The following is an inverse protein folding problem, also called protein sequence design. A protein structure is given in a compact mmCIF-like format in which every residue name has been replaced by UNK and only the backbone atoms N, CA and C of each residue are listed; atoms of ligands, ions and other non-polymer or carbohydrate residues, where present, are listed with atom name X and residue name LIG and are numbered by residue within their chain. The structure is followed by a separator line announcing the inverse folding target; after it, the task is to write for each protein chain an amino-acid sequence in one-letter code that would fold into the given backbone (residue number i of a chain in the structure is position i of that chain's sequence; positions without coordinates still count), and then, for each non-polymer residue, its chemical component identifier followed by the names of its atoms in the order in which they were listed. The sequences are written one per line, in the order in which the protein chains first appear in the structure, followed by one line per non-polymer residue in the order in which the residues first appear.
data_IF_532952516365
#
_entry.id   IF_532952516365
#
_cell.length_a   1.000
_cell.length_b   1.000
_cell.length_c   1.000
_cell.angle_alpha   90.00
_cell.angle_beta   90.00
_cell.angle_gamma   90.00
#
_symmetry.space_group_name_H-M   'P 1'
#
loop_
_entity.id
_entity.type
_entity.pdbx_description
1 polymer ?
#
# COMPACT_ATOMS: atom_id res chain seq x y z
N UNK A 1 26.51 -37.94 70.71
CA UNK A 1 26.75 -36.91 70.65
C UNK A 1 26.92 -36.40 69.05
N UNK A 2 26.08 -35.72 68.85
CA UNK A 2 26.53 -34.85 67.13
C UNK A 2 25.73 -35.85 66.37
N UNK A 3 24.47 -35.68 66.13
CA UNK A 3 23.47 -35.52 64.36
C UNK A 3 23.73 -34.85 63.62
N UNK A 4 24.55 -35.32 62.41
CA UNK A 4 24.79 -34.54 60.88
C UNK A 4 23.50 -33.98 60.41
N UNK A 5 23.53 -32.84 59.83
CA UNK A 5 22.82 -32.25 59.50
C UNK A 5 23.24 -32.50 57.76
N UNK A 6 21.77 -33.10 57.30
CA UNK A 6 21.47 -32.64 56.15
C UNK A 6 21.47 -31.16 55.53
N UNK A 7 22.26 -30.50 54.40
CA UNK A 7 22.13 -29.88 53.73
C UNK A 7 21.13 -30.14 52.43
N UNK A 8 20.05 -29.51 52.33
CA UNK A 8 19.76 -29.31 51.06
C UNK A 8 19.46 -28.22 50.08
N UNK A 9 20.73 -28.34 48.96
CA UNK A 9 20.90 -27.32 48.34
C UNK A 9 19.22 -27.04 47.37
N UNK A 10 18.91 -26.27 47.82
CA UNK A 10 17.94 -25.41 46.60
C UNK A 10 18.67 -25.32 45.27
N UNK A 11 18.21 -25.69 44.20
CA UNK A 11 18.54 -25.44 42.91
C UNK A 11 17.73 -24.27 42.71
N UNK A 12 18.57 -22.86 42.52
CA UNK A 12 18.15 -21.94 41.86
C UNK A 12 17.08 -21.83 40.08
N UNK A 13 16.05 -21.83 40.05
CA UNK A 13 15.58 -22.32 38.53
C UNK A 13 16.18 -20.54 38.39
N UNK A 14 16.86 -21.12 36.71
CA UNK A 14 17.42 -19.36 35.94
C UNK A 14 15.97 -18.94 35.37
N UNK A 15 16.34 -17.50 35.30
CA UNK A 15 15.50 -16.91 34.76
C UNK A 15 14.53 -17.36 33.55
N UNK A 16 13.39 -17.37 34.07
CA UNK A 16 12.46 -18.54 33.06
C UNK A 16 12.17 -17.41 31.79
N UNK A 17 12.23 -18.03 30.43
CA UNK A 17 12.06 -17.46 29.51
C UNK A 17 10.63 -16.68 29.83
N UNK A 18 10.16 -15.46 29.44
CA UNK A 18 9.25 -14.99 29.50
C UNK A 18 8.13 -15.30 28.46
N UNK A 19 7.49 -15.87 28.72
CA UNK A 19 5.90 -16.44 27.91
C UNK A 19 6.05 -15.42 26.55
N UNK A 20 5.89 -15.81 25.20
CA UNK A 20 6.12 -15.01 24.26
C UNK A 20 4.73 -13.93 24.20
N UNK A 21 5.04 -13.07 23.53
CA UNK A 21 3.88 -11.92 23.75
C UNK A 21 2.67 -12.13 22.61
N UNK A 22 2.80 -12.85 21.81
CA UNK A 22 1.76 -13.42 20.61
C UNK A 22 2.03 -14.65 20.24
N UNK A 23 0.53 -15.63 20.79
CA UNK A 23 0.73 -16.72 20.74
C UNK A 23 0.48 -16.90 18.70
N UNK A 24 0.82 -18.36 18.15
CA UNK A 24 0.48 -18.40 16.91
C UNK A 24 -1.23 -18.89 16.14
N UNK A 25 -1.94 -17.76 16.91
CA UNK A 25 -3.39 -17.77 16.56
C UNK A 25 -3.95 -16.45 16.13
N UNK A 26 -4.77 -16.26 15.02
CA UNK A 26 -5.31 -14.95 15.10
C UNK A 26 -5.56 -13.92 15.74
N UNK A 27 -6.32 -14.68 16.47
CA UNK A 27 -6.93 -13.66 17.80
C UNK A 27 -5.72 -13.04 19.04
N UNK A 28 -4.64 -13.45 18.76
CA UNK A 28 -3.72 -13.10 19.56
C UNK A 28 -3.33 -12.18 18.43
N UNK A 29 -2.93 -12.93 17.68
CA UNK A 29 -1.81 -11.66 16.55
C UNK A 29 -2.67 -10.23 15.76
N UNK A 30 -3.59 -10.65 15.72
CA UNK A 30 -4.61 -9.64 15.10
C UNK A 30 -4.60 -8.35 17.04
N UNK A 31 -4.60 -8.82 17.78
CA UNK A 31 -4.52 -7.89 18.79
C UNK A 31 -3.20 -7.30 18.69
N UNK A 32 -2.33 -7.13 18.42
CA UNK A 32 -0.95 -6.80 17.89
C UNK A 32 -1.44 -5.19 17.43
N UNK A 33 -0.69 -3.73 18.57
CA UNK A 33 -1.38 -2.87 17.78
C UNK A 33 -0.43 -2.59 16.71
N UNK A 34 -0.74 -1.61 15.53
CA UNK A 34 -0.45 -1.21 14.41
C UNK A 34 0.78 -0.33 14.68
N UNK A 35 1.83 -0.15 14.29
CA UNK A 35 2.78 0.60 14.34
C UNK A 35 2.25 2.27 13.59
N UNK A 36 2.48 3.26 14.92
CA UNK A 36 1.75 4.51 14.32
C UNK A 36 3.04 5.24 13.07
N UNK A 37 4.34 4.69 12.69
CA UNK A 37 4.42 4.88 11.24
C UNK A 37 3.52 4.80 10.33
N UNK A 38 2.72 3.62 10.40
CA UNK A 38 2.34 3.14 8.99
C UNK A 38 0.94 4.06 8.72
N UNK A 39 0.04 3.71 9.65
CA UNK A 39 -0.97 4.95 10.21
C UNK A 39 -0.46 6.28 9.59
N UNK A 40 0.98 7.53 9.51
CA UNK A 40 1.33 8.23 9.56
C UNK A 40 1.86 8.48 7.88
N UNK A 41 2.24 7.74 7.13
CA UNK A 41 3.01 7.27 6.27
C UNK A 41 1.86 8.07 4.93
N UNK A 42 1.24 7.77 4.75
CA UNK A 42 0.05 7.70 3.90
C UNK A 42 -0.08 7.28 2.62
N UNK A 43 1.00 7.75 2.21
CA UNK A 43 1.56 7.00 0.64
C UNK A 43 3.09 6.33 0.55
N UNK A 44 3.17 5.48 -0.52
CA UNK A 44 3.85 4.60 -0.73
C UNK A 44 4.00 3.82 -2.26
N UNK A 45 5.24 3.80 -2.85
CA UNK A 45 5.10 3.01 -4.16
C UNK A 45 5.47 1.91 -4.42
N UNK A 46 4.77 1.27 -4.71
CA UNK A 46 5.19 -0.64 -5.04
C UNK A 46 5.79 -0.53 -6.55
N UNK A 47 6.42 -1.83 -6.47
CA UNK A 47 7.65 -2.03 -7.59
C UNK A 47 7.08 -3.55 -7.91
N UNK A 48 6.37 -3.78 -9.68
CA UNK A 48 6.20 -5.06 -10.02
C UNK A 48 7.53 -5.11 -10.83
N UNK A 49 8.46 -6.07 -10.94
CA UNK A 49 9.46 -6.20 -11.38
C UNK A 49 9.92 -7.21 -11.69
N UNK A 50 10.46 -7.99 -12.81
CA UNK A 50 10.95 -9.54 -12.79
C UNK A 50 11.00 -10.01 -14.15
N UNK A 51 10.72 -11.26 -14.22
CA UNK A 51 10.97 -12.29 -15.35
C UNK A 51 10.13 -11.51 -16.59
N UNK A 52 8.80 -11.65 -16.09
CA UNK A 52 7.73 -11.31 -16.53
C UNK A 52 7.66 -9.49 -17.34
N UNK A 53 8.84 -8.84 -16.88
CA UNK A 53 8.97 -7.75 -17.49
C UNK A 53 9.60 -8.04 -19.25
N UNK A 54 10.68 -9.44 -19.06
CA UNK A 54 11.30 -9.45 -20.23
C UNK A 54 9.84 -9.46 -21.86
N UNK A 55 9.20 -10.44 -21.44
CA UNK A 55 8.40 -10.43 -22.46
C UNK A 55 7.26 -8.97 -23.26
N UNK A 56 7.46 -7.99 -21.50
CA UNK A 56 6.97 -6.93 -21.57
C UNK A 56 5.60 -7.08 -22.34
N UNK A 57 4.32 -8.05 -22.14
CA UNK A 57 3.28 -7.99 -23.18
C UNK A 57 2.36 -8.31 -22.16
N UNK A 58 0.89 -7.94 -21.81
CA UNK A 58 -0.35 -8.09 -21.53
C UNK A 58 -0.41 -8.13 -19.68
N UNK A 59 0.33 -9.10 -18.91
CA UNK A 59 0.80 -8.69 -17.64
C UNK A 59 1.82 -9.14 -16.86
N UNK A 60 1.94 -8.92 -15.82
CA UNK A 60 2.95 -9.71 -14.81
C UNK A 60 2.62 -11.26 -14.82
N UNK A 61 0.98 -11.66 -15.17
CA UNK A 61 0.57 -12.99 -14.83
C UNK A 61 0.62 -13.51 -16.43
N UNK A 62 2.04 -13.39 -17.19
CA UNK A 62 2.50 -13.67 -18.04
C UNK A 62 2.43 -15.36 -18.10
N UNK A 63 3.22 -16.05 -17.20
CA UNK A 63 3.32 -17.25 -16.99
C UNK A 63 1.74 -18.01 -16.90
N UNK A 64 1.10 -17.35 -16.39
CA UNK A 64 -0.21 -18.10 -15.94
C UNK A 64 -1.25 -17.95 -17.56
N UNK A 65 -1.69 -16.21 -17.77
CA UNK A 65 -2.23 -16.57 -19.41
C UNK A 65 -1.72 -17.40 -20.65
N UNK A 66 -0.41 -17.63 -20.71
CA UNK A 66 0.08 -18.32 -21.62
C UNK A 66 0.04 -19.99 -21.44
N UNK A 67 0.75 -20.30 -20.26
CA UNK A 67 0.96 -21.86 -19.84
C UNK A 67 -0.47 -22.11 -19.21
N UNK A 68 -0.56 -21.38 -17.72
CA UNK A 68 -1.88 -21.80 -16.96
C UNK A 68 -3.19 -22.10 -18.11
N UNK A 69 -3.78 -21.28 -18.37
CA UNK A 69 -4.56 -20.78 -19.24
C UNK A 69 -4.87 -20.51 -20.81
N UNK A 70 -3.74 -21.20 -21.23
CA UNK A 70 -3.56 -21.25 -23.10
C UNK A 70 -4.47 -20.15 -24.13
N UNK A 71 -4.51 -18.70 -23.18
CA UNK A 71 -4.99 -17.78 -24.00
C UNK A 71 -4.31 -17.15 -24.94
N UNK A 72 -4.99 -17.04 -26.15
CA UNK A 72 -4.82 -17.82 -27.30
C UNK A 72 -4.63 -16.14 -28.09
N UNK A 73 -4.36 -15.19 -27.72
CA UNK A 73 -3.91 -14.00 -27.72
C UNK A 73 -1.94 -13.73 -27.22
N UNK A 74 -1.89 -14.56 -25.79
CA UNK A 74 -0.23 -15.01 -25.53
C UNK A 74 0.19 -15.96 -26.41
N UNK A 75 -0.56 -16.73 -26.86
CA UNK A 75 0.14 -18.00 -27.95
C UNK A 75 0.04 -17.09 -29.18
N UNK A 76 -0.18 -16.48 -29.75
CA UNK A 76 -0.10 -15.52 -30.90
C UNK A 76 1.19 -15.02 -30.44
N UNK A 77 1.12 -14.43 -29.34
CA UNK A 77 2.15 -13.51 -29.10
C UNK A 77 3.32 -14.02 -28.99
N UNK A 78 3.52 -15.21 -28.28
CA UNK A 78 4.84 -16.58 -28.27
C UNK A 78 5.19 -16.69 -29.94
N UNK A 79 4.17 -17.18 -30.79
CA UNK A 79 3.99 -17.93 -31.81
C UNK A 79 5.30 -17.07 -32.52
N UNK A 80 4.91 -15.26 -32.90
CA UNK A 80 5.46 -14.45 -33.88
C UNK A 80 6.58 -13.89 -33.18
N UNK A 81 6.72 -13.92 -31.60
CA UNK A 81 7.90 -12.79 -31.29
C UNK A 81 9.30 -13.65 -30.46
N UNK A 82 8.61 -15.34 -30.53
CA UNK A 82 9.77 -16.04 -29.74
C UNK A 82 9.65 -17.42 -30.67
N UNK A 83 10.86 -18.19 -30.14
CA UNK A 83 11.28 -19.94 -31.37
C UNK A 83 10.35 -21.06 -30.60
N UNK A 84 9.63 -21.61 -31.19
CA UNK A 84 8.62 -22.33 -31.18
C UNK A 84 8.40 -23.33 -30.15
N UNK A 85 9.68 -23.28 -29.19
CA UNK A 85 10.33 -24.50 -28.66
C UNK A 85 10.74 -23.24 -27.33
N UNK A 86 10.43 -22.17 -26.66
CA UNK A 86 10.73 -21.11 -26.16
C UNK A 86 9.94 -21.64 -24.92
N UNK A 87 10.73 -21.56 -23.66
CA UNK A 87 10.16 -21.94 -22.48
C UNK A 87 9.87 -20.56 -21.61
N UNK A 88 9.12 -20.58 -20.43
CA UNK A 88 9.34 -19.23 -19.63
C UNK A 88 10.75 -19.30 -19.30
N UNK A 89 11.15 -19.55 -18.81
CA UNK A 89 12.77 -19.89 -17.90
C UNK A 89 13.41 -19.29 -19.06
N UNK A 90 13.31 -19.41 -20.04
CA UNK A 90 14.19 -18.98 -21.35
C UNK A 90 14.79 -17.46 -21.36
N UNK A 91 13.34 -16.80 -20.77
CA UNK A 91 13.39 -14.75 -20.23
C UNK A 91 14.10 -14.76 -19.47
N UNK A 92 14.37 -15.76 -18.44
CA UNK A 92 15.80 -15.34 -17.02
C UNK A 92 16.91 -14.72 -17.43
N UNK A 93 18.06 -15.31 -18.39
CA UNK A 93 19.00 -14.60 -18.87
C UNK A 93 18.77 -13.25 -19.42
N UNK A 94 17.89 -13.17 -19.87
CA UNK A 94 16.98 -11.48 -20.74
C UNK A 94 16.33 -10.66 -19.50
N UNK A 95 16.88 -10.76 -18.35
CA UNK A 95 15.94 -9.59 -17.46
C UNK A 95 17.39 -9.92 -17.01
N UNK A 96 17.74 -8.35 -17.49
CA UNK A 96 19.50 -8.20 -17.49
C UNK A 96 19.52 -6.91 -16.36
N UNK A 97 18.73 -6.13 -16.40
CA UNK A 97 18.87 -5.09 -15.53
C UNK A 97 19.62 -4.04 -15.92
N UNK A 98 19.77 -3.94 -16.89
CA UNK A 98 21.19 -3.04 -17.42
C UNK A 98 21.25 -1.69 -17.51
N UNK A 99 20.13 -1.06 -17.04
CA UNK A 99 19.97 0.43 -16.77
C UNK A 99 19.60 0.72 -15.82
N UNK A 100 19.22 -0.46 -14.59
CA UNK A 100 18.63 -0.61 -13.34
C UNK A 100 19.79 0.45 -12.27
N UNK A 101 18.94 1.98 -12.05
CA UNK A 101 20.12 2.24 -10.81
C UNK A 101 18.79 2.64 -9.66
N UNK A 102 19.24 1.99 -8.49
CA UNK A 102 18.25 1.98 -7.41
C UNK A 102 18.89 3.42 -6.69
N UNK A 103 19.31 4.31 -6.70
CA UNK A 103 19.88 5.68 -6.39
C UNK A 103 18.73 6.79 -7.02
N UNK A 104 18.55 6.17 -8.08
CA UNK A 104 17.42 7.17 -8.81
C UNK A 104 16.15 6.65 -8.85
N UNK A 105 15.74 5.32 -8.74
CA UNK A 105 14.52 5.43 -8.31
C UNK A 105 14.36 5.73 -7.02
N UNK A 106 15.07 5.59 -5.55
CA UNK A 106 14.69 5.83 -4.35
C UNK A 106 14.86 7.65 -4.52
N UNK A 107 15.67 8.21 -5.55
CA UNK A 107 15.03 9.83 -5.78
C UNK A 107 13.83 9.97 -6.01
N UNK A 108 13.29 9.09 -7.52
CA UNK A 108 12.16 9.85 -7.91
C UNK A 108 11.17 9.16 -6.59
N UNK A 109 10.86 8.16 -5.69
CA UNK A 109 9.84 7.97 -4.88
C UNK A 109 9.75 8.88 -3.60
N UNK A 110 11.15 9.32 -3.39
CA UNK A 110 11.18 10.28 -2.27
C UNK A 110 10.22 11.03 -3.18
N UNK A 111 10.72 12.23 -4.12
CA UNK A 111 9.80 13.24 -5.22
C UNK A 111 8.76 12.60 -5.32
N UNK A 112 7.84 11.69 -5.09
CA UNK A 112 6.63 11.34 -5.30
C UNK A 112 5.76 11.38 -4.12
N UNK A 113 6.25 12.21 -3.25
CA UNK A 113 5.19 11.88 -2.08
C UNK A 113 6.36 10.70 -0.94
N UNK A 114 6.90 9.97 -1.26
CA UNK A 114 7.65 8.90 -0.22
C UNK A 114 8.85 9.48 0.39
N UNK A 115 8.77 10.34 0.81
CA UNK A 115 9.29 11.57 1.82
C UNK A 115 10.19 10.66 2.73
N UNK A 116 9.34 9.85 3.70
CA UNK A 116 10.20 9.10 4.19
C UNK A 116 9.89 7.41 3.91
N UNK A 117 10.98 6.90 3.06
CA UNK A 117 11.31 5.82 2.63
C UNK A 117 11.28 5.00 3.57
N UNK A 118 10.55 3.88 3.92
CA UNK A 118 10.30 2.39 4.58
C UNK A 118 10.12 1.42 3.51
N UNK A 119 11.22 0.45 3.91
CA UNK A 119 11.53 -0.61 2.96
C UNK A 119 10.72 -1.75 3.28
N UNK A 120 9.54 -2.17 2.63
CA UNK A 120 8.82 -3.13 2.12
C UNK A 120 8.82 -4.14 1.39
N UNK A 121 8.75 -5.19 1.38
CA UNK A 121 9.06 -6.32 1.12
C UNK A 121 7.70 -7.68 0.58
N UNK A 122 7.66 -7.60 -0.69
CA UNK A 122 6.86 -8.47 -1.33
C UNK A 122 7.00 -9.66 -1.34
N UNK A 123 5.94 -10.89 -0.78
CA UNK A 123 6.38 -12.34 -0.74
C UNK A 123 5.07 -13.03 -1.64
N UNK A 124 5.21 -13.76 -2.42
CA UNK A 124 4.30 -14.64 -2.71
C UNK A 124 4.21 -16.19 -2.16
N UNK A 125 3.26 -16.64 -1.37
CA UNK A 125 2.89 -17.79 -0.96
C UNK A 125 3.23 -18.70 -2.06
N UNK A 126 2.52 -18.82 -3.13
CA UNK A 126 2.47 -19.99 -4.31
C UNK A 126 3.85 -19.29 -5.11
N UNK A 127 3.89 -20.64 -5.95
CA UNK A 127 4.93 -20.69 -7.03
C UNK A 127 4.10 -21.69 -8.02
N UNK A 128 3.30 -21.41 -9.19
CA UNK A 128 2.34 -22.00 -9.88
C UNK A 128 3.38 -23.40 -10.09
N UNK A 129 4.62 -23.05 -10.99
CA UNK A 129 5.26 -24.31 -11.82
C UNK A 129 6.32 -25.17 -10.34
N UNK A 130 6.32 -24.74 -8.95
CA UNK A 130 6.98 -25.35 -8.52
C UNK A 130 7.05 -26.93 -7.94
N UNK A 131 8.10 -27.76 -8.28
CA UNK A 131 7.73 -28.99 -8.16
C UNK A 131 6.52 -29.49 -6.78
N UNK A 132 7.71 -29.06 -5.45
CA UNK A 132 7.13 -29.06 -4.50
C UNK A 132 5.77 -28.51 -4.38
N UNK A 133 5.24 -27.21 -4.87
CA UNK A 133 4.17 -27.05 -4.64
C UNK A 133 2.83 -27.56 -5.14
N UNK A 134 3.21 -27.97 -6.56
CA UNK A 134 2.72 -28.72 -7.58
C UNK A 134 2.38 -30.23 -6.31
N UNK A 135 2.93 -31.10 -6.03
CA UNK A 135 2.55 -31.85 -5.45
C UNK A 135 2.09 -31.88 -3.95
N UNK A 136 2.51 -30.59 -3.09
CA UNK A 136 2.04 -30.86 -1.97
C UNK A 136 0.25 -30.21 -2.27
N UNK A 137 0.11 -29.80 -3.37
CA UNK A 137 -1.14 -29.30 -4.38
C UNK A 137 -2.06 -30.56 -4.56
N UNK A 138 -1.37 -31.39 -5.36
CA UNK A 138 -1.85 -32.95 -5.91
C UNK A 138 -2.16 -33.64 -4.09
N UNK A 139 -1.81 -33.64 -3.05
CA UNK A 139 -1.97 -34.12 -1.94
C UNK A 139 -3.17 -33.91 -1.24
N UNK A 140 -3.51 -32.16 -1.84
CA UNK A 140 -5.22 -31.84 -0.91
C UNK A 140 -4.65 -30.32 -0.22
N UNK A 141 -3.06 -30.05 0.25
CA UNK A 141 -2.65 -29.57 0.55
C UNK A 141 -1.96 -30.28 2.51
N UNK A 142 -2.01 -31.74 1.96
CA UNK A 142 -2.11 -32.32 3.19
C UNK A 142 -0.62 -32.57 3.34
N UNK A 143 0.31 -32.33 2.70
CA UNK A 143 2.05 -32.22 3.04
C UNK A 143 2.22 -31.25 2.66
N UNK A 144 3.55 -30.82 3.23
CA UNK A 144 3.87 -29.00 3.43
C UNK A 144 4.99 -28.89 3.03
N UNK A 145 5.60 -30.12 1.67
CA UNK A 145 7.24 -29.68 1.38
C UNK A 145 7.75 -28.67 0.94
N UNK A 146 7.05 -27.98 0.11
CA UNK A 146 6.90 -26.68 -0.39
C UNK A 146 6.62 -25.30 0.42
N UNK A 147 5.85 -25.58 1.25
CA UNK A 147 6.42 -24.46 2.83
C UNK A 147 7.44 -24.66 3.23
N UNK A 148 8.19 -26.20 3.99
CA UNK A 148 8.99 -26.44 4.73
C UNK A 148 10.16 -26.18 3.95
N UNK A 149 10.68 -26.05 2.84
CA UNK A 149 11.71 -27.08 1.87
C UNK A 149 12.10 -25.30 1.31
N UNK A 150 11.00 -24.29 0.56
CA UNK A 150 11.31 -23.18 -0.15
C UNK A 150 10.16 -21.89 0.79
N UNK A 151 9.37 -21.98 0.75
CA UNK A 151 8.68 -20.69 1.31
C UNK A 151 9.22 -19.88 2.44
N UNK A 152 8.64 -20.49 3.20
CA UNK A 152 9.06 -20.47 5.08
C UNK A 152 10.80 -20.24 5.22
N UNK A 153 12.12 -20.45 4.90
CA UNK A 153 13.22 -20.78 4.69
C UNK A 153 13.53 -19.42 4.24
N UNK A 154 12.80 -19.25 3.20
CA UNK A 154 13.30 -17.75 2.57
C UNK A 154 12.26 -16.74 3.16
N UNK A 155 11.14 -16.59 3.58
CA UNK A 155 10.59 -15.53 3.97
C UNK A 155 11.71 -15.33 5.59
N UNK A 156 12.15 -15.76 6.17
CA UNK A 156 12.83 -16.48 7.39
C UNK A 156 14.00 -15.46 7.27
N UNK A 157 14.92 -16.22 6.10
CA UNK A 157 16.61 -15.45 5.73
C UNK A 157 16.07 -13.66 4.96
N UNK A 158 15.17 -13.50 4.10
CA UNK A 158 14.76 -12.39 3.94
C UNK A 158 14.13 -11.16 5.32
N UNK A 159 13.66 -11.60 5.93
CA UNK A 159 13.69 -10.97 7.38
C UNK A 159 14.71 -10.32 8.57
N UNK A 160 15.58 -11.80 8.37
CA UNK A 160 17.02 -11.41 9.23
C UNK A 160 17.85 -10.46 8.30
N UNK A 161 18.14 -10.88 7.08
CA UNK A 161 18.57 -9.82 6.08
C UNK A 161 18.75 -8.79 5.56
N UNK A 162 17.15 -8.35 5.42
CA UNK A 162 16.74 -6.67 4.83
C UNK A 162 16.10 -6.58 5.73
N UNK A 163 15.28 -6.77 7.02
CA UNK A 163 14.66 -6.26 8.25
C UNK A 163 13.62 -5.45 7.57
N UNK A 164 12.62 -5.31 6.74
CA UNK A 164 11.62 -5.05 6.59
C UNK A 164 10.75 -4.27 7.14
N UNK A 165 10.52 -3.15 7.06
CA UNK A 165 9.14 -2.44 7.93
C UNK A 165 8.28 -2.79 7.28
N UNK A 166 7.64 -3.57 6.33
CA UNK A 166 6.36 -3.84 5.70
C UNK A 166 6.47 -5.15 5.16
N UNK A 167 5.37 -6.47 5.20
CA UNK A 167 5.71 -8.12 4.70
C UNK A 167 4.65 -7.62 3.61
N UNK A 168 4.30 -7.58 2.45
CA UNK A 168 2.67 -7.90 1.61
C UNK A 168 3.44 -8.88 0.77
N UNK A 169 2.42 -9.57 1.52
CA UNK A 169 1.91 -11.64 1.17
C UNK A 169 1.08 -11.10 0.18
N UNK A 170 1.23 -12.12 -0.62
CA UNK A 170 0.45 -12.31 -1.63
C UNK A 170 0.25 -14.06 -2.04
N UNK A 171 -0.61 -14.74 -2.96
CA UNK A 171 -0.25 -16.01 -3.45
C UNK A 171 -1.05 -16.86 -2.67
N UNK A 172 -2.07 -16.40 -1.60
CA UNK A 172 -2.50 -17.24 -0.13
C UNK A 172 -4.00 -18.17 -0.60
N UNK A 173 -4.62 -17.56 -1.58
CA UNK A 173 -5.77 -18.24 -1.57
C UNK A 173 -6.10 -19.86 -2.26
N UNK A 174 -5.00 -20.81 -2.38
CA UNK A 174 -5.44 -22.10 -2.29
C UNK A 174 -5.04 -22.66 -1.35
N UNK A 175 -5.18 -22.09 -0.23
CA UNK A 175 -4.40 -23.00 1.29
C UNK A 175 -4.83 -22.25 2.01
N UNK A 176 -5.15 -22.92 3.00
CA UNK A 176 -5.80 -22.47 4.70
C UNK A 176 -3.95 -21.75 5.53
N UNK A 177 -3.84 -21.29 6.03
CA UNK A 177 -3.27 -20.82 7.13
C UNK A 177 -2.25 -22.06 7.62
N UNK A 178 -2.58 -23.20 8.08
CA UNK A 178 -2.26 -24.22 8.68
C UNK A 178 -1.37 -25.03 7.52
N UNK A 179 -1.20 -24.69 6.60
CA UNK A 179 -0.74 -24.87 5.11
C UNK A 179 0.18 -24.18 5.27
N UNK A 180 0.14 -23.14 5.25
CA UNK A 180 1.17 -22.22 4.61
C UNK A 180 2.30 -21.65 6.21
N UNK A 181 1.61 -22.32 7.18
CA UNK A 181 2.15 -22.15 8.48
C UNK A 181 2.50 -20.27 8.93
N UNK A 182 1.24 -19.90 8.29
CA UNK A 182 1.37 -18.30 8.74
C UNK A 182 1.35 -17.86 10.14
N UNK A 183 0.40 -18.35 11.01
CA UNK A 183 0.46 -17.70 12.22
C UNK A 183 1.89 -18.10 13.04
N UNK A 184 1.97 -19.35 12.91
CA UNK A 184 3.56 -19.56 13.69
C UNK A 184 4.67 -18.16 13.17
N UNK A 185 5.05 -18.40 11.41
CA UNK A 185 6.19 -17.15 11.29
C UNK A 185 5.32 -15.79 11.69
N UNK A 186 3.89 -15.15 11.63
CA UNK A 186 3.88 -14.23 12.15
C UNK A 186 4.00 -13.74 13.27
N UNK A 187 3.67 -15.00 14.64
CA UNK A 187 4.24 -15.04 15.99
C UNK A 187 5.92 -15.01 15.85
N UNK A 188 6.22 -15.74 15.31
CA UNK A 188 7.94 -15.17 15.68
C UNK A 188 8.08 -13.93 15.18
N UNK A 189 7.46 -13.71 13.97
CA UNK A 189 7.38 -12.67 13.36
C UNK A 189 7.53 -10.75 14.43
N UNK A 190 6.48 -11.31 15.15
CA UNK A 190 6.01 -10.17 16.11
C UNK A 190 7.00 -10.30 17.57
N UNK A 191 7.50 -11.49 18.04
CA UNK A 191 8.06 -11.65 19.01
C UNK A 191 9.65 -11.36 18.84
N UNK A 192 10.51 -12.23 17.57
CA UNK A 192 11.61 -12.58 17.88
C UNK A 192 12.12 -11.86 16.99
N UNK A 193 11.74 -11.37 15.58
CA UNK A 193 12.49 -10.86 14.70
C UNK A 193 12.85 -9.51 14.88
N UNK A 194 14.03 -9.31 14.02
CA UNK A 194 14.71 -7.87 14.50
C UNK A 194 13.99 -6.84 14.07
N UNK A 195 12.61 -7.14 13.21
CA UNK A 195 11.42 -5.65 13.55
C UNK A 195 10.32 -6.01 14.11
N UNK A 196 10.47 -6.66 15.05
CA UNK A 196 9.00 -7.22 15.50
C UNK A 196 8.46 -5.92 16.19
N UNK A 197 9.14 -5.10 16.05
CA UNK A 197 8.34 -3.54 17.11
C UNK A 197 8.38 -2.71 15.73
N UNK A 198 8.35 -2.87 14.91
CA UNK A 198 8.25 -1.65 13.39
C UNK A 198 7.36 -2.59 12.34
N UNK A 199 7.53 -4.12 12.20
CA UNK A 199 6.90 -4.43 11.15
C UNK A 199 5.40 -4.23 10.57
N UNK A 200 4.91 -4.31 9.74
CA UNK A 200 3.31 -4.49 9.40
C UNK A 200 3.24 -5.44 8.27
N UNK A 201 1.85 -6.20 8.44
CA UNK A 201 1.85 -7.22 7.55
C UNK A 201 0.03 -7.12 6.80
N UNK A 202 -0.04 -7.10 5.83
CA UNK A 202 -1.40 -7.04 5.19
C UNK A 202 -2.11 -8.44 5.37
N UNK A 203 -3.42 -8.24 4.73
CA UNK A 203 -4.11 -9.89 5.42
C UNK A 203 -4.60 -10.56 4.04
N UNK A 204 -3.23 -11.25 3.20
CA UNK A 204 -3.41 -11.93 2.22
C UNK A 204 -2.08 -12.99 2.54
N UNK A 205 -2.84 -13.78 4.11
CA UNK A 205 -1.42 -15.20 4.69
C UNK A 205 -2.46 -16.14 4.45
N UNK A 206 -3.29 -16.51 4.16
CA UNK A 206 -4.29 -17.57 3.76
C UNK A 206 -5.75 -17.40 2.76
N UNK A 207 -6.21 -18.67 2.54
CA UNK A 207 -7.51 -18.64 2.36
C UNK A 207 -8.20 -17.95 3.32
N UNK A 208 -9.13 -17.06 2.77
CA UNK A 208 -10.36 -16.84 3.71
C UNK A 208 -9.71 -15.92 4.79
N UNK A 209 -8.07 -15.13 4.65
CA UNK A 209 -7.85 -14.05 5.53
C UNK A 209 -7.99 -12.68 5.10
N UNK A 210 -8.60 -12.62 3.75
CA UNK A 210 -8.63 -10.84 3.21
C UNK A 210 -10.01 -10.53 4.12
N UNK A 211 -9.78 -9.18 4.23
CA UNK A 211 -10.64 -8.48 5.03
C UNK A 211 -10.96 -9.00 6.70
N UNK A 212 -10.30 -10.14 7.10
CA UNK A 212 -10.31 -10.83 8.64
C UNK A 212 -9.09 -11.03 9.39
N UNK A 213 -7.85 -10.84 8.66
CA UNK A 213 -6.70 -11.03 9.80
C UNK A 213 -5.47 -9.88 9.23
N UNK A 214 -4.42 -9.77 9.95
CA UNK A 214 -3.72 -9.03 9.55
C UNK A 214 -3.25 -7.65 10.24
N UNK A 215 -2.08 -7.05 9.72
CA UNK A 215 -1.89 -5.55 10.95
C UNK A 215 -3.08 -4.63 10.14
N UNK A 216 -3.19 -4.84 8.09
CA UNK A 216 -3.67 -3.78 7.72
C UNK A 216 -4.69 -4.54 7.08
N UNK A 217 -5.72 -4.35 6.13
CA UNK A 217 -6.69 -4.76 4.87
C UNK A 217 -6.33 -4.49 3.68
N UNK A 218 -6.04 -5.40 2.55
CA UNK A 218 -6.40 -4.72 1.46
C UNK A 218 -7.59 -5.20 0.62
N UNK A 219 -8.12 -6.28 1.36
CA UNK A 219 -9.24 -7.05 1.06
C UNK A 219 -9.42 -7.64 -0.60
N UNK A 220 -9.15 -6.74 -1.45
CA UNK A 220 -8.96 -7.45 -3.08
C UNK A 220 -8.27 -5.83 -3.85
N UNK A 221 -7.81 -6.54 -4.62
CA UNK A 221 -7.21 -5.46 -5.64
C UNK A 221 -7.85 -4.08 -5.92
N UNK A 222 -7.24 -2.91 -5.72
CA UNK A 222 -7.87 -1.44 -5.83
C UNK A 222 -8.94 -1.52 -4.77
N UNK A 223 -8.75 -1.76 -3.91
CA UNK A 223 -10.30 -1.88 -2.73
C UNK A 223 -10.23 -0.52 -2.24
N UNK A 224 -11.45 -0.19 -2.28
CA UNK A 224 -12.38 0.57 -1.92
C UNK A 224 -13.55 0.80 -0.80
N UNK A 225 -13.57 0.81 0.11
CA UNK A 225 -14.51 0.64 1.40
C UNK A 225 -15.99 1.27 0.98
N UNK A 226 -15.98 2.32 0.39
CA UNK A 226 -16.60 3.17 -0.13
C UNK A 226 -17.43 3.93 1.72
N UNK A 227 -16.61 3.56 2.97
CA UNK A 227 -17.34 3.74 4.33
C UNK A 227 -16.02 3.67 5.31
N UNK A 228 -15.98 4.61 6.14
CA UNK A 228 -15.02 4.97 7.55
C UNK A 228 -14.99 3.37 7.90
N UNK A 229 -13.62 2.59 7.46
CA UNK A 229 -13.63 1.13 8.15
C UNK A 229 -12.91 0.84 9.68
N UNK A 230 -13.02 0.82 10.71
CA UNK A 230 -12.50 1.02 11.83
C UNK A 230 -10.93 0.28 12.39
N UNK A 231 -10.89 -0.72 11.36
CA UNK A 231 -9.64 -1.56 11.09
C UNK A 231 -8.62 -0.61 9.72
N UNK A 232 -7.34 -0.60 10.06
CA UNK A 232 -6.46 -0.24 9.37
C UNK A 232 -6.42 -0.94 7.81
N UNK A 233 -6.57 0.19 6.37
CA UNK A 233 -6.81 -0.52 5.39
C UNK A 233 -5.79 -0.26 4.44
N UNK A 234 -4.97 -0.28 3.32
CA UNK A 234 -4.52 0.28 2.14
C UNK A 234 -4.95 -0.37 1.15
N UNK A 235 -4.91 0.88 0.01
CA UNK A 235 -5.36 0.59 -1.38
C UNK A 235 -4.12 0.32 -1.86
N UNK A 236 -3.79 -0.72 -2.42
CA UNK A 236 -3.50 -0.77 -4.00
C UNK A 236 -3.12 -1.08 -4.95
N UNK A 237 -2.63 0.13 -5.88
CA UNK A 237 -3.44 0.78 -7.44
C UNK A 237 -1.82 0.73 -8.33
N UNK A 238 -2.03 1.28 -9.59
CA UNK A 238 -1.41 0.95 -10.16
C UNK A 238 -1.61 1.96 -11.26
N UNK A 239 -0.44 2.65 -11.71
CA UNK A 239 -0.46 3.84 -13.30
C UNK A 239 -0.63 2.81 -14.30
N UNK A 240 -0.62 2.06 -14.46
CA UNK A 240 -1.09 1.17 -15.56
C UNK A 240 -2.77 0.32 -14.93
N UNK A 241 -4.11 1.05 -15.38
CA UNK A 241 -5.03 0.24 -15.22
C UNK A 241 -4.97 -0.86 -15.24
N UNK A 242 -4.78 -1.67 -16.42
CA UNK A 242 -4.84 -2.79 -16.97
C UNK A 242 -3.96 -3.96 -16.10
N UNK A 243 -2.27 -3.79 -15.90
CA UNK A 243 -1.01 -4.31 -15.29
C UNK A 243 -0.31 -3.66 -14.35
N UNK A 244 -0.22 -4.65 -13.53
CA UNK A 244 1.20 -4.42 -12.47
C UNK A 244 2.62 -4.23 -13.09
N UNK A 245 2.72 -5.38 -13.71
CA UNK A 245 4.33 -5.32 -14.54
C UNK A 245 4.29 -4.24 -15.72
N UNK A 246 5.19 -4.26 -16.15
CA UNK A 246 5.58 -3.12 -17.54
C UNK A 246 5.16 -4.01 -18.76
N UNK A 247 4.32 -3.64 -19.85
CA UNK A 247 3.98 -3.38 -20.95
C UNK A 247 3.94 -2.87 -22.13
N UNK A 248 4.85 -2.95 -23.00
CA UNK A 248 5.04 -2.59 -23.90
C UNK A 248 3.96 -1.80 -25.19
N UNK A 249 2.30 -2.82 -25.25
CA UNK A 249 1.72 -2.86 -25.42
C UNK A 249 0.52 -1.66 -24.72
N UNK A 250 1.02 -0.84 -24.06
CA UNK A 250 0.11 -0.12 -23.09
C UNK A 250 -0.04 1.28 -24.03
N UNK A 251 -1.19 1.65 -24.04
CA UNK A 251 -1.70 2.78 -24.42
C UNK A 251 -2.37 4.12 -23.40
N UNK A 252 -2.18 5.14 -24.34
CA UNK A 252 -2.24 6.30 -23.30
C UNK A 252 -3.56 6.15 -22.47
N UNK A 253 -4.77 6.65 -22.87
CA UNK A 253 -5.97 5.99 -22.10
C UNK A 253 -5.99 4.71 -21.36
N UNK A 254 -5.21 3.88 -21.20
CA UNK A 254 -5.36 2.71 -20.51
C UNK A 254 -4.02 3.35 -18.93
N UNK A 255 -3.97 4.27 -18.99
CA UNK A 255 -3.08 4.82 -18.18
C UNK A 255 -3.66 6.06 -17.36
N UNK A 256 -3.27 6.10 -15.71
CA UNK A 256 -3.97 6.77 -15.08
C UNK A 256 -3.71 8.34 -15.40
N UNK A 257 -4.22 9.01 -15.49
CA UNK A 257 -3.88 10.45 -15.39
C UNK A 257 -3.90 10.96 -13.62
N UNK A 258 -3.35 11.99 -13.89
CA UNK A 258 -2.25 12.53 -12.75
C UNK A 258 -3.99 13.03 -11.86
N UNK A 259 -5.00 13.35 -12.50
CA UNK A 259 -6.45 14.14 -11.64
C UNK A 259 -6.83 12.67 -10.73
N UNK A 260 -6.71 11.56 -11.71
CA UNK A 260 -7.26 10.01 -11.24
C UNK A 260 -6.65 9.54 -9.65
N UNK A 261 -5.13 9.57 -10.07
CA UNK A 261 -4.45 9.47 -9.55
C UNK A 261 -4.18 10.20 -7.47
N UNK A 262 -4.64 11.67 -7.70
CA UNK A 262 -4.98 12.23 -6.40
C UNK A 262 -6.23 12.10 -5.79
N UNK A 263 -7.39 11.89 -6.77
CA UNK A 263 -8.91 11.32 -6.75
C UNK A 263 -8.89 9.91 -5.45
N UNK A 264 -7.91 9.20 -6.28
CA UNK A 264 -8.26 7.85 -5.18
C UNK A 264 -7.04 8.14 -4.20
N UNK A 265 -6.00 9.08 -4.03
CA UNK A 265 -4.57 8.81 -3.08
C UNK A 265 -6.03 9.91 -2.02
N UNK A 266 -6.64 10.98 -2.04
CA UNK A 266 -7.56 11.74 -1.01
C UNK A 266 -8.81 11.37 -0.82
N UNK A 267 -9.72 10.37 -1.42
CA UNK A 267 -10.51 9.17 -1.09
C UNK A 267 -9.85 8.54 -0.09
N UNK A 268 -8.96 8.03 -0.64
CA UNK A 268 -8.36 6.84 0.83
C UNK A 268 -8.15 7.47 1.95
N UNK A 269 -7.69 8.48 1.81
CA UNK A 269 -6.32 8.91 2.87
C UNK A 269 -8.16 9.32 3.74
N UNK A 270 -8.99 10.07 3.32
CA UNK A 270 -10.22 10.39 3.91
C UNK A 270 -11.24 9.40 4.65
N UNK A 271 -11.25 8.02 3.98
CA UNK A 271 -11.81 7.09 4.50
C UNK A 271 -10.51 5.98 5.47
N UNK A 272 -9.59 6.87 5.64
CA UNK A 272 -8.53 6.17 6.92
C UNK A 272 -7.50 5.22 6.16
N UNK A 273 -7.46 5.05 4.75
CA UNK A 273 -6.42 3.84 4.32
C UNK A 273 -5.16 5.12 4.03
N UNK A 274 -4.08 4.40 3.76
CA UNK A 274 -2.62 4.21 2.59
C UNK A 274 -2.93 4.33 1.59
N UNK A 275 -2.42 4.89 0.41
CA UNK A 275 -2.73 4.21 -0.75
C UNK A 275 -0.70 4.39 -1.48
N UNK A 276 -0.92 3.01 -1.81
CA UNK A 276 -0.02 2.60 -2.39
C UNK A 276 0.13 2.41 -4.06
N UNK A 277 0.97 3.30 -4.64
CA UNK A 277 0.67 3.27 -6.04
C UNK A 277 1.82 2.30 -7.09
N UNK A 278 1.56 1.93 -7.84
CA UNK A 278 2.65 0.76 -8.81
C UNK A 278 3.00 1.49 -9.56
N UNK A 279 4.11 1.04 -10.13
CA UNK A 279 5.11 1.08 -11.14
C UNK A 279 5.34 -0.42 -11.73
N UNK A 280 5.16 -0.26 -13.09
CA UNK A 280 6.05 -1.56 -13.70
C UNK A 280 7.15 -0.92 -14.16
N UNK A 281 8.64 -1.23 -13.95
CA UNK A 281 10.03 -1.08 -14.81
C UNK A 281 10.14 -2.15 -15.93
N UNK A 282 10.85 -1.67 -16.52
CA UNK A 282 11.26 -2.51 -18.08
C UNK A 282 11.95 -3.69 -17.67
N UNK A 283 12.47 -4.52 -18.18
CA UNK A 283 13.13 -5.67 -18.01
C UNK A 283 14.78 -5.21 -17.92
N UNK A 284 15.44 -3.97 -18.38
CA UNK A 284 16.40 -3.30 -18.24
C UNK A 284 16.05 -2.64 -16.81
N UNK A 285 15.62 -2.30 -15.98
CA UNK A 285 15.20 -1.16 -14.65
C UNK A 285 14.67 0.06 -15.37
N UNK A 286 14.55 0.55 -16.34
CA UNK A 286 14.19 2.07 -16.78
C UNK A 286 12.05 2.05 -16.00
N UNK A 287 12.39 3.02 -15.20
CA UNK A 287 10.88 3.28 -14.82
C UNK A 287 10.42 4.22 -16.19
N UNK A 288 9.81 3.93 -17.11
CA UNK A 288 9.49 4.83 -18.35
C UNK A 288 9.00 5.72 -18.14
N UNK A 289 9.54 6.82 -18.94
CA UNK A 289 9.05 8.57 -18.53
C UNK A 289 7.63 8.60 -18.40
N UNK A 290 6.38 8.04 -18.94
CA UNK A 290 4.96 8.26 -18.53
C UNK A 290 4.63 7.99 -17.05
N UNK A 291 5.87 7.03 -16.74
CA UNK A 291 5.05 6.46 -15.17
C UNK A 291 6.25 7.80 -13.97
N UNK A 292 7.20 8.01 -14.60
CA UNK A 292 7.89 8.59 -13.61
C UNK A 292 7.15 10.00 -13.85
N UNK A 293 6.85 10.72 -14.94
CA UNK A 293 5.81 11.69 -14.99
C UNK A 293 4.68 12.08 -13.77
N UNK A 294 3.75 10.94 -13.97
CA UNK A 294 2.72 10.78 -13.24
C UNK A 294 3.32 10.74 -11.72
N UNK A 295 4.69 10.28 -11.40
CA UNK A 295 4.94 10.27 -9.95
C UNK A 295 5.26 11.43 -9.28
N UNK A 296 5.97 12.38 -10.48
CA UNK A 296 6.69 13.39 -10.15
C UNK A 296 5.48 14.56 -10.27
N UNK A 297 4.49 14.27 -11.12
CA UNK A 297 3.56 15.21 -10.71
C UNK A 297 2.05 15.25 -9.43
N UNK A 298 2.26 13.49 -8.98
CA UNK A 298 1.89 13.56 -7.76
C UNK A 298 2.29 13.60 -6.28
N UNK A 299 3.70 13.87 -6.67
CA UNK A 299 5.13 14.78 -5.57
C UNK A 299 4.40 16.11 -5.46
N UNK A 300 4.46 16.89 -6.82
CA UNK A 300 4.46 18.31 -7.21
C UNK A 300 3.15 18.44 -5.71
N UNK A 301 2.41 17.90 -6.34
CA UNK A 301 1.05 17.95 -5.44
C UNK A 301 1.03 17.68 -3.98
N UNK A 302 1.69 16.58 -3.34
CA UNK A 302 2.38 16.93 -2.10
C UNK A 302 2.75 18.05 -1.60
N UNK A 303 3.89 18.27 -2.27
CA UNK A 303 4.86 19.43 -1.65
C UNK A 303 4.09 20.25 -1.23
N UNK A 304 2.92 20.66 -2.23
CA UNK A 304 1.53 21.90 -1.94
C UNK A 304 1.22 21.67 -0.67
N UNK A 305 -0.51 20.39 -0.93
CA UNK A 305 -0.93 20.07 -0.02
C UNK A 305 -0.62 18.78 0.89
N UNK A 306 0.46 18.15 1.20
CA UNK A 306 0.68 17.30 1.53
C UNK A 306 0.87 17.15 3.37
N UNK A 307 0.12 18.77 3.90
CA UNK A 307 -0.15 18.96 5.04
C UNK A 307 -1.49 18.26 5.71
N UNK A 308 -2.88 18.33 4.46
CA UNK A 308 -3.55 18.05 4.74
C UNK A 308 -3.57 16.20 4.75
N UNK A 309 -2.34 15.75 4.01
CA UNK A 309 -2.28 14.05 3.53
C UNK A 309 -1.92 13.63 4.85
N UNK A 310 -0.34 13.80 5.24
CA UNK A 310 0.55 13.64 5.74
C UNK A 310 -0.03 13.44 8.09
N UNK A 311 0.14 11.99 8.32
CA UNK A 311 -0.08 12.09 9.83
C UNK A 311 -1.66 12.71 10.13
N UNK A 312 -2.69 12.73 8.81
CA UNK A 312 -4.02 13.21 9.26
C UNK A 312 -4.74 11.88 9.79
N UNK A 313 -6.56 12.33 10.22
CA UNK A 313 -6.86 10.84 10.20
C UNK A 313 -8.45 11.61 9.71
N UNK A 314 -9.00 10.89 9.14
CA UNK A 314 -10.85 11.06 9.07
C UNK A 314 -11.11 11.74 9.85
N UNK A 315 -11.49 12.82 9.46
CA UNK A 315 -12.30 13.20 10.20
C UNK A 315 -14.04 13.08 10.35
N UNK A 316 -14.89 13.29 11.07
CA UNK A 316 -15.94 12.62 11.66
C UNK A 316 -16.99 12.90 10.23
N UNK A 317 -16.73 13.10 9.18
CA UNK A 317 -17.68 13.31 7.87
C UNK A 317 -16.09 12.95 7.02
N UNK A 318 -16.08 12.35 6.11
CA UNK A 318 -15.02 12.10 4.83
C UNK A 318 -14.95 12.73 3.67
N UNK A 319 -16.10 13.19 3.36
CA UNK A 319 -17.09 13.10 2.53
C UNK A 319 -18.01 14.31 2.11
N UNK A 320 -18.95 15.30 1.32
CA UNK A 320 -19.86 15.66 1.29
C UNK A 320 -20.03 16.15 -0.29
N UNK A 321 -21.12 16.06 -1.10
CA UNK A 321 -21.38 16.37 -2.50
C UNK A 321 -22.79 17.04 -2.38
N UNK A 322 -22.63 18.29 -2.01
CA UNK A 322 -23.55 19.14 -1.93
C UNK A 322 -23.66 19.58 -3.46
N UNK A 323 -22.50 20.59 -3.62
CA UNK A 323 -22.70 20.97 -5.45
C UNK A 323 -21.16 20.68 -5.94
N UNK A 324 -19.96 20.68 -4.98
CA UNK A 324 -19.15 20.29 -5.59
C UNK A 324 -18.45 19.04 -4.44
N UNK A 325 -17.48 17.99 -4.72
CA UNK A 325 -17.15 16.44 -4.03
C UNK A 325 -16.27 16.97 -3.52
N UNK A 326 -16.53 17.14 -2.00
CA UNK A 326 -15.55 17.49 -1.14
C UNK A 326 -14.91 16.28 -0.25
N UNK A 327 -13.76 16.56 -0.20
CA UNK A 327 -13.20 15.05 1.02
C UNK A 327 -12.38 15.71 1.93
N UNK A 328 -12.86 15.32 3.46
CA UNK A 328 -12.07 15.65 4.68
C UNK A 328 -11.07 14.78 5.36
N UNK A 329 -10.14 15.45 6.03
CA UNK A 329 -8.82 15.03 6.94
C UNK A 329 -8.73 15.87 7.71
N UNK A 330 -8.47 15.43 8.75
CA UNK A 330 -7.98 16.70 9.91
C UNK A 330 -6.96 15.88 10.82
N UNK A 331 -6.21 17.11 11.60
CA UNK A 331 -4.79 17.03 12.20
C UNK A 331 -4.86 17.80 12.92
N UNK A 332 -5.63 17.35 14.60
CA UNK A 332 -5.34 17.96 15.78
C UNK A 332 -6.86 18.40 15.43
N UNK A 333 -6.93 19.61 16.09
CA UNK A 333 -7.74 20.56 16.10
C UNK A 333 -8.08 21.08 14.28
N UNK A 334 -7.51 21.09 13.56
CA UNK A 334 -7.54 21.69 11.97
C UNK A 334 -8.32 20.37 11.54
N UNK A 335 -8.91 21.13 10.34
CA UNK A 335 -9.58 20.22 9.62
C UNK A 335 -9.47 20.76 8.06
N UNK A 336 -8.77 19.81 6.94
CA UNK A 336 -9.14 19.79 5.64
C UNK A 336 -10.26 19.77 4.81
N UNK A 337 -10.43 20.33 4.02
CA UNK A 337 -11.47 20.54 2.65
C UNK A 337 -10.72 20.04 1.69
N UNK A 338 -10.75 19.19 0.74
CA UNK A 338 -10.01 18.73 0.22
C UNK A 338 -10.85 18.61 -1.51
N UNK A 339 -10.90 19.39 -2.43
CA UNK A 339 -11.64 19.48 -3.72
C UNK A 339 -10.71 19.44 -4.86
N UNK A 340 -11.42 19.07 -6.01
CA UNK A 340 -10.65 18.95 -6.95
C UNK A 340 -10.96 19.38 -8.77
N UNK A 341 -12.39 20.10 -8.18
CA UNK A 341 -13.07 20.87 -9.07
C UNK A 341 -12.88 22.78 -8.68
N UNK A 342 -12.65 23.36 -9.46
CA UNK A 342 -12.42 24.60 -8.85
C UNK A 342 -14.07 25.04 -9.15
N UNK A 343 -14.66 25.53 -7.72
CA UNK A 343 -15.39 26.26 -8.19
C UNK A 343 -16.25 27.22 -8.91
N UNK A 344 -17.15 27.35 -10.20
CA UNK A 344 -17.27 28.19 -11.28
C UNK A 344 -17.34 29.92 -10.76
N UNK A 345 -18.14 30.17 -9.68
CA UNK A 345 -18.12 31.25 -9.23
C UNK A 345 -16.99 31.24 -8.32
N UNK A 346 -16.04 30.99 -8.05
CA UNK A 346 -15.36 31.03 -6.93
C UNK A 346 -15.41 31.36 -5.58
N UNK A 347 -16.84 30.38 -5.60
CA UNK A 347 -17.33 30.16 -3.61
C UNK A 347 -17.47 29.01 -4.01
N UNK A 348 -16.91 27.90 -2.64
CA UNK A 348 -16.04 26.91 -2.35
C UNK A 348 -17.99 26.72 -1.21
N UNK A 349 -18.84 25.79 -1.38
CA UNK A 349 -19.92 25.65 -0.25
C UNK A 349 -19.63 24.17 0.60
N UNK A 350 -19.77 24.63 1.74
CA UNK A 350 -18.66 23.68 3.12
C UNK A 350 -20.29 23.32 3.69
N UNK A 351 -21.22 22.54 3.26
CA UNK A 351 -22.21 22.14 4.46
C UNK A 351 -22.26 21.39 5.41
N UNK A 352 -21.06 20.63 5.69
CA UNK A 352 -20.92 20.13 6.99
C UNK A 352 -19.63 20.94 8.28
N UNK A 353 -19.00 21.76 7.58
CA UNK A 353 -18.31 23.07 9.14
C UNK A 353 -19.13 23.50 9.31
N UNK A 354 -19.07 23.96 10.70
CA UNK A 354 -19.77 24.50 12.12
C UNK A 354 -18.75 25.26 12.36
N UNK A 355 -18.92 26.92 11.32
CA UNK A 355 -17.59 27.75 12.33
C UNK A 355 -18.10 28.69 13.37
N UNK A 356 -17.05 29.21 14.20
CA UNK A 356 -17.22 30.03 15.32
C UNK A 356 -16.63 31.08 15.16
N UNK A 357 -16.38 32.39 16.28
CA UNK A 357 -15.73 33.45 16.11
C UNK A 357 -14.19 33.89 15.69
N UNK A 358 -13.71 32.39 16.38
CA UNK A 358 -12.72 32.08 15.81
C UNK A 358 -12.43 31.61 14.57
N UNK A 359 -13.17 31.42 13.94
CA UNK A 359 -12.68 30.21 12.86
C UNK A 359 -11.82 31.18 11.88
N UNK A 360 -10.85 30.79 11.14
CA UNK A 360 -9.86 31.16 10.29
C UNK A 360 -9.63 30.01 9.30
N UNK A 361 -9.97 30.61 8.10
CA UNK A 361 -9.85 29.71 6.64
C UNK A 361 -8.56 30.41 6.08
N UNK A 362 -7.85 29.16 5.30
CA UNK A 362 -6.70 29.41 4.45
C UNK A 362 -6.93 28.66 3.44
N UNK A 363 -5.70 28.54 2.36
CA UNK A 363 -5.67 27.60 1.59
C UNK A 363 -4.34 27.34 1.36
N UNK A 364 -3.56 25.89 1.73
CA UNK A 364 -2.30 25.02 1.47
C UNK A 364 -1.80 26.07 -0.37
N UNK A 365 -0.98 26.28 -0.41
CA UNK A 365 -0.03 26.86 -1.71
C UNK A 365 -0.49 28.63 -1.62
N UNK A 366 -1.29 29.07 -0.57
CA UNK A 366 -1.39 30.03 -1.03
C UNK A 366 -1.11 31.29 0.38
N UNK A 367 -0.91 32.85 -0.24
CA UNK A 367 -0.54 33.15 1.19
C UNK A 367 -1.49 34.05 1.71
N UNK A 368 -2.14 34.29 2.81
CA UNK A 368 -3.49 34.67 3.07
C UNK A 368 -4.65 33.83 3.78
N UNK A 369 -5.31 35.00 4.05
CA UNK A 369 -6.59 34.24 4.52
C UNK A 369 -7.77 34.58 4.00
N UNK A 370 -8.65 33.23 3.63
CA UNK A 370 -9.60 33.51 2.26
C UNK A 370 -11.03 34.18 3.67
N UNK A 371 -11.94 35.23 2.84
CA UNK A 371 -13.19 35.35 3.12
C UNK A 371 -14.11 34.54 3.29
N UNK A 372 -15.19 34.29 4.58
CA UNK A 372 -15.71 33.68 4.63
C UNK A 372 -17.13 33.90 5.02
N UNK A 373 -18.43 32.98 4.69
CA UNK A 373 -19.40 33.64 5.25
C UNK A 373 -20.48 32.38 6.02
N UNK A 374 -21.40 32.38 6.77
CA UNK A 374 -21.86 31.25 7.27
C UNK A 374 -23.95 32.27 7.18
N UNK A 375 -24.19 31.46 6.16
CA UNK A 375 -25.74 32.08 5.76
C UNK A 375 -26.29 31.07 6.96
N UNK A 376 -27.76 31.32 6.86
CA UNK A 376 -28.98 31.29 7.99
C UNK A 376 -29.04 29.46 7.31
N UNK A 377 -28.43 28.97 8.30
CA UNK A 377 -29.15 27.50 8.04
C UNK A 377 -28.24 26.39 7.03
N UNK A 378 -27.18 26.83 6.61
CA UNK A 378 -26.19 26.28 5.57
C UNK A 378 -24.70 26.15 6.77
N UNK A 379 -23.87 25.71 5.96
CA UNK A 379 -22.45 25.83 6.30
C UNK A 379 -21.56 27.17 6.04
N UNK A 380 -20.77 26.54 5.29
CA UNK A 380 -19.54 27.56 5.79
C UNK A 380 -19.70 27.98 3.91
N UNK A 381 -19.56 29.17 3.61
CA UNK A 381 -19.52 29.36 2.04
C UNK A 381 -18.28 30.80 2.40
N UNK A 382 -17.11 29.74 1.63
CA UNK A 382 -15.64 30.49 1.47
C UNK A 382 -15.16 30.79 0.18
N UNK A 383 -14.76 32.55 0.04
CA UNK A 383 -14.59 33.10 -0.97
C UNK A 383 -12.98 32.51 -1.49
N UNK A 384 -12.83 31.81 -2.59
CA UNK A 384 -11.33 31.78 -3.25
C UNK A 384 -11.28 32.87 -4.57
N UNK A 385 -9.70 32.80 -4.79
CA UNK A 385 -9.90 33.88 -5.47
C UNK A 385 -9.64 33.53 -6.67
N UNK A 386 -10.30 34.25 -7.50
CA UNK A 386 -10.73 34.72 -9.64
C UNK A 386 -10.20 33.17 -9.88
N UNK A 387 -9.18 33.16 -9.85
CA UNK A 387 -9.07 31.83 -10.42
C UNK A 387 -7.67 30.98 -9.48
N UNK A 388 -7.21 29.63 -9.95
CA UNK A 388 -6.19 29.11 -8.58
C UNK A 388 -5.09 29.91 -8.93
N UNK A 389 -4.62 30.17 -7.74
CA UNK A 389 -3.13 30.82 -7.44
C UNK A 389 -2.19 30.27 -8.31
N UNK A 390 -0.80 31.12 -8.68
CA UNK A 390 0.14 29.98 -8.95
C UNK A 390 1.04 29.88 -7.76
N UNK A 391 1.76 29.01 -8.02
CA UNK A 391 1.89 27.64 -8.59
C UNK A 391 0.78 26.77 -8.36
N UNK A 392 -0.35 26.51 -8.14
CA UNK A 392 -1.24 25.28 -7.92
C UNK A 392 -2.30 25.64 -9.43
N UNK A 393 -2.56 26.48 -10.12
CA UNK A 393 -3.17 26.37 -11.42
C UNK A 393 -3.31 25.63 -12.04
N UNK A 394 -2.35 24.64 -11.95
CA UNK A 394 -2.05 23.47 -13.40
C UNK A 394 -2.43 21.88 -12.62
N UNK A 395 -3.06 22.34 -11.14
CA UNK A 395 -2.79 21.27 -10.20
C UNK A 395 -4.46 20.20 -10.22
N UNK A 396 -4.65 18.83 -10.09
CA UNK A 396 -6.20 18.40 -10.00
C UNK A 396 -6.74 18.76 -8.82
N UNK A 397 -6.79 19.29 -7.31
CA UNK A 397 -6.81 19.40 -6.44
C UNK A 397 -6.35 20.85 -5.61
N UNK A 398 -7.38 20.74 -4.40
CA UNK A 398 -6.69 22.10 -3.67
C UNK A 398 -7.05 21.79 -2.24
N UNK A 399 -6.55 22.18 -1.25
CA UNK A 399 -7.14 22.34 0.16
C UNK A 399 -7.02 22.97 0.74
N UNK A 400 -8.29 23.43 1.32
CA UNK A 400 -8.65 24.60 2.47
C UNK A 400 -8.28 24.03 3.85
N UNK A 401 -7.50 24.31 4.68
CA UNK A 401 -7.23 24.83 6.14
C UNK A 401 -8.20 25.46 6.81
N UNK A 402 -9.11 24.90 7.65
CA UNK A 402 -9.76 25.29 8.60
C UNK A 402 -10.09 25.17 10.08
N UNK A 403 -9.55 26.06 10.91
CA UNK A 403 -9.46 26.17 12.34
C UNK A 403 -10.34 26.69 13.44
N UNK A 404 -11.29 26.64 14.00
CA UNK A 404 -11.67 26.89 15.03
C UNK A 404 -13.13 26.25 14.47
N UNK A 405 -13.19 25.19 13.73
CA UNK A 405 -14.40 24.61 13.19
C UNK A 405 -15.34 23.20 13.93
N UNK A 406 -16.34 23.47 14.56
CA UNK A 406 -16.89 22.15 14.43
C UNK A 406 -17.11 21.24 14.11
#
# INVERSE_FOLDING_TARGET
MAAGGVLWLAAALGPGLAAPRYSPDWASLDARPLPAWFDQAKVGVFVHWGVFSVPAWGSEWFWWHWQGEHRADYERFMQQRFPPAASYADFAPHFTAYDFQPHEWARLFQRAGASNIRYGLYHSLLEWFNPLYLSDKESGFKTQNFVLKKTMPELYDLVLKYKPDLIWSDGDWEAPDSYWNSTSFLAWLYNNSPVKDTVVVNDRWCNNCSCHHGGFYNCADKYKPGTLLAHKWEMCSSIDKISWGYRSNMHIDELMDVASIIEELVQTVSFGGNYLLNVGPTKEGVIVPIFQERLLALGRWLDTNGEAIYESKPWRVQMENSTDTVWYTSKGAVVYAIFLTWPQNSVLQLSVPTPSPATQVTMLGFAGTLQWQQPPGEGLLVTLPDAPPSPVRSQPGWAVRLEGVK
#
